data_IF_423685577475
#
_entry.id   IF_423685577475
#
_cell.length_a   1.000
_cell.length_b   1.000
_cell.length_c   1.000
_cell.angle_alpha   90.00
_cell.angle_beta   90.00
_cell.angle_gamma   90.00
#
_symmetry.space_group_name_H-M   'P 1'
#
loop_
_entity.id
_entity.type
_entity.pdbx_description
1 polymer ?
#
# COMPACT_ATOMS: atom_id res chain seq x y z
N UNK A 1 43.44 -5.68 32.48
CA UNK A 1 41.88 -4.62 32.96
C UNK A 1 41.38 -5.08 31.57
N UNK A 2 40.45 -6.02 31.06
CA UNK A 2 39.96 -6.31 30.39
C UNK A 2 38.40 -5.41 29.94
N UNK A 3 37.96 -4.60 29.54
CA UNK A 3 36.77 -4.32 29.13
C UNK A 3 35.80 -4.75 28.63
N UNK A 4 34.40 -5.69 29.58
CA UNK A 4 33.54 -6.26 28.72
C UNK A 4 32.75 -5.72 27.58
N UNK A 5 32.44 -5.64 26.23
CA UNK A 5 32.35 -5.28 25.52
C UNK A 5 30.47 -5.44 25.47
N UNK A 6 29.67 -4.14 26.08
CA UNK A 6 28.44 -4.43 25.95
C UNK A 6 27.77 -4.37 24.36
N UNK A 7 27.44 -5.63 24.25
CA UNK A 7 26.47 -6.23 23.01
C UNK A 7 25.00 -5.36 23.24
N UNK A 8 24.65 -4.61 23.52
CA UNK A 8 23.24 -3.86 23.19
C UNK A 8 21.83 -5.21 22.53
N UNK A 9 21.99 -6.32 23.10
CA UNK A 9 21.01 -6.81 21.63
C UNK A 9 19.78 -6.08 21.89
N UNK A 10 19.03 -5.64 20.64
CA UNK A 10 17.99 -5.17 20.18
C UNK A 10 16.85 -6.12 20.81
N UNK A 11 15.66 -4.97 21.64
CA UNK A 11 14.32 -6.12 21.75
C UNK A 11 14.58 -6.76 20.75
N UNK A 12 14.10 -8.16 20.90
CA UNK A 12 13.73 -9.32 20.58
C UNK A 12 11.88 -9.55 19.90
N UNK A 13 11.56 -8.62 20.56
CA UNK A 13 9.76 -8.56 20.28
C UNK A 13 9.11 -7.33 19.84
N UNK A 14 9.46 -6.62 18.97
CA UNK A 14 8.63 -5.88 18.07
C UNK A 14 7.94 -6.26 17.34
N UNK A 15 6.99 -6.22 17.15
CA UNK A 15 5.91 -6.86 16.17
C UNK A 15 6.67 -6.22 14.73
N UNK A 16 6.84 -7.52 13.78
CA UNK A 16 7.38 -7.06 12.52
C UNK A 16 6.08 -6.44 11.83
N UNK A 17 6.70 -5.31 11.39
CA UNK A 17 5.74 -4.62 10.61
C UNK A 17 5.34 -5.09 9.34
N UNK A 18 3.58 -5.31 9.08
CA UNK A 18 3.19 -5.93 8.16
C UNK A 18 4.08 -5.52 6.63
N UNK A 19 3.75 -6.73 5.91
CA UNK A 19 4.66 -6.27 3.62
C UNK A 19 3.30 -5.47 3.67
N UNK A 20 3.43 -4.83 3.00
CA UNK A 20 2.97 -2.96 2.28
C UNK A 20 2.76 -3.83 0.75
N UNK A 21 2.03 -3.80 0.34
CA UNK A 21 1.01 -3.68 -0.95
C UNK A 21 0.89 -3.11 -1.91
N UNK A 22 1.48 -2.34 -2.13
CA UNK A 22 1.21 -0.98 -3.40
C UNK A 22 0.35 -1.69 -4.71
N UNK A 23 -0.78 -1.22 -5.07
CA UNK A 23 -1.48 -1.79 -6.07
C UNK A 23 -1.89 -0.81 -6.83
N UNK A 24 -1.93 -0.22 -7.72
CA UNK A 24 -1.88 0.56 -9.12
C UNK A 24 -3.14 -0.10 -9.67
N UNK A 25 -3.23 1.34 -11.11
CA UNK A 25 -4.64 0.39 -11.96
C UNK A 25 -3.29 0.00 -13.08
N UNK A 26 -2.03 0.15 -13.47
CA UNK A 26 -1.73 -0.50 -14.60
C UNK A 26 -2.19 0.14 -15.96
N UNK A 27 -1.28 0.00 -17.16
CA UNK A 27 -1.26 0.55 -18.37
C UNK A 27 -0.88 0.37 -19.54
N UNK A 28 -0.86 0.14 -20.78
CA UNK A 28 -0.46 -0.36 -21.99
C UNK A 28 0.79 0.09 -22.16
N UNK A 29 1.04 1.49 -22.00
CA UNK A 29 2.56 2.39 -22.05
C UNK A 29 3.16 1.92 -20.61
N UNK A 30 4.40 1.32 -20.53
CA UNK A 30 5.27 1.21 -19.85
C UNK A 30 5.41 2.27 -18.66
N UNK A 31 5.42 3.85 -19.10
CA UNK A 31 5.90 4.76 -19.10
C UNK A 31 4.67 5.07 -17.47
N UNK A 32 3.38 4.19 -17.88
CA UNK A 32 2.97 4.42 -16.73
C UNK A 32 3.39 4.17 -15.40
N UNK A 33 4.05 3.28 -15.72
CA UNK A 33 4.72 2.37 -13.71
C UNK A 33 5.65 3.49 -13.19
N UNK A 34 6.18 3.85 -14.40
CA UNK A 34 7.16 5.01 -13.22
C UNK A 34 6.98 5.95 -11.92
N UNK A 35 6.22 6.82 -11.71
CA UNK A 35 5.45 7.01 -10.81
C UNK A 35 5.53 5.95 -9.42
N UNK A 36 4.35 5.27 -9.67
CA UNK A 36 4.14 4.08 -8.59
C UNK A 36 5.72 3.60 -8.44
N UNK A 37 6.69 2.91 -9.45
CA UNK A 37 7.83 2.74 -9.03
C UNK A 37 8.45 3.18 -8.27
N UNK A 38 8.92 4.90 -8.50
CA UNK A 38 9.23 5.44 -7.43
C UNK A 38 8.92 5.56 -5.97
N UNK A 39 7.45 5.89 -5.67
CA UNK A 39 6.30 5.38 -4.53
C UNK A 39 6.85 3.91 -3.94
N UNK A 40 7.10 2.93 -4.77
CA UNK A 40 7.81 1.58 -4.11
C UNK A 40 9.25 1.84 -3.53
N UNK A 41 10.09 2.82 -4.52
CA UNK A 41 11.38 2.61 -4.06
C UNK A 41 11.51 3.36 -2.75
N UNK A 42 10.90 4.31 -2.94
CA UNK A 42 10.58 4.78 -1.50
C UNK A 42 10.03 4.29 -0.36
N UNK A 43 9.21 3.39 -0.44
CA UNK A 43 8.50 2.46 0.57
C UNK A 43 9.61 1.51 0.99
N UNK A 44 10.64 0.92 -0.09
CA UNK A 44 11.40 -0.13 0.17
C UNK A 44 12.64 0.69 1.19
N UNK A 45 12.98 1.82 1.32
CA UNK A 45 14.24 2.49 1.47
C UNK A 45 13.47 2.79 3.04
N UNK A 46 12.13 2.41 3.63
CA UNK A 46 11.85 2.80 5.05
C UNK A 46 11.37 1.10 5.59
N UNK A 47 11.22 0.53 4.77
CA UNK A 47 10.52 -0.92 5.57
C UNK A 47 11.22 -2.07 4.81
N UNK A 48 12.25 -2.20 4.11
CA UNK A 48 12.87 -2.66 3.56
C UNK A 48 12.56 -3.69 2.04
N UNK A 49 13.51 -4.07 1.73
CA UNK A 49 13.43 -4.31 -0.14
C UNK A 49 12.35 -5.46 -0.24
N UNK A 50 12.30 -6.62 0.72
CA UNK A 50 11.67 -7.73 0.81
C UNK A 50 10.13 -8.10 1.88
N UNK A 51 9.74 -6.66 1.73
CA UNK A 51 8.95 -6.07 2.83
C UNK A 51 7.15 -5.23 1.88
N UNK A 52 7.83 -4.98 0.62
CA UNK A 52 7.17 -4.24 -0.11
C UNK A 52 6.85 -4.77 -1.65
N UNK A 53 5.94 -4.89 -2.03
CA UNK A 53 5.72 -5.11 -3.82
C UNK A 53 4.52 -4.45 -4.32
N UNK A 54 4.92 -3.98 -5.48
CA UNK A 54 3.93 -2.94 -6.37
C UNK A 54 2.89 -3.97 -7.21
N UNK A 55 2.11 -3.86 -7.59
CA UNK A 55 0.99 -4.87 -8.45
C UNK A 55 0.27 -3.23 -8.91
N UNK A 56 -0.63 -4.20 -10.42
CA UNK A 56 -1.30 -3.49 -11.03
C UNK A 56 -2.76 -4.49 -11.51
N UNK A 57 -3.73 -4.09 -11.34
CA UNK A 57 -4.68 -4.11 -11.65
C UNK A 57 -5.09 -4.72 -13.04
N UNK A 58 -4.16 -4.52 -14.35
CA UNK A 58 -4.53 -4.12 -15.55
C UNK A 58 -3.14 -4.45 -16.44
N UNK A 59 -3.41 -4.92 -17.64
CA UNK A 59 -2.43 -4.87 -18.62
C UNK A 59 -0.60 -4.79 -18.11
N UNK A 60 -0.22 -4.86 -16.58
CA UNK A 60 0.87 -4.76 -16.24
C UNK A 60 1.40 -6.08 -15.20
N UNK A 61 2.28 -6.41 -14.98
CA UNK A 61 2.71 -7.68 -13.88
C UNK A 61 3.58 -7.22 -12.83
N UNK A 62 3.63 -7.47 -11.86
CA UNK A 62 2.83 -8.40 -11.12
C UNK A 62 1.06 -8.31 -10.75
N UNK A 63 0.25 -9.10 -11.04
CA UNK A 63 -0.99 -8.51 -10.49
C UNK A 63 -1.22 -8.70 -9.24
N UNK A 64 -2.48 -8.17 -8.42
CA UNK A 64 -2.14 -8.76 -7.17
C UNK A 64 -2.21 -9.74 -5.91
N UNK A 65 -2.47 -11.01 -7.02
CA UNK A 65 -2.43 -12.54 -6.58
C UNK A 65 -0.95 -12.55 -6.57
N UNK A 66 -0.26 -12.54 -7.59
CA UNK A 66 0.75 -12.70 -8.04
C UNK A 66 2.00 -12.46 -6.70
N UNK A 67 1.55 -11.17 -6.30
CA UNK A 67 2.41 -9.63 -5.46
C UNK A 67 2.28 -10.30 -3.92
N UNK A 68 0.85 -10.56 -3.87
CA UNK A 68 0.30 -11.08 -2.55
C UNK A 68 1.28 -12.75 -1.87
N UNK A 69 1.39 -13.29 -2.82
CA UNK A 69 1.91 -14.87 -2.72
C UNK A 69 3.30 -14.54 -2.78
N UNK A 70 4.29 -13.17 -3.51
CA UNK A 70 5.73 -12.79 -3.30
C UNK A 70 5.90 -12.84 -1.81
N UNK A 71 5.22 -12.24 -1.67
CA UNK A 71 5.23 -11.23 -0.10
C UNK A 71 5.09 -12.55 1.26
N UNK A 72 3.99 -13.00 1.05
CA UNK A 72 3.87 -14.64 1.56
C UNK A 72 5.33 -15.47 1.54
N UNK A 73 5.99 -15.50 0.74
CA UNK A 73 6.95 -16.45 -0.33
C UNK A 73 8.41 -15.53 0.98
N UNK A 74 8.16 -14.60 1.18
CA UNK A 74 9.16 -13.21 2.15
C UNK A 74 8.88 -13.73 3.38
N UNK A 75 7.86 -14.50 3.90
CA UNK A 75 7.40 -14.82 5.13
C UNK A 75 6.63 -13.52 5.83
N UNK A 76 6.03 -12.83 5.17
CA UNK A 76 4.95 -11.71 5.57
C UNK A 76 3.63 -12.80 5.98
N UNK A 77 3.50 -12.31 6.98
CA UNK A 77 2.16 -13.09 7.36
C UNK A 77 0.95 -11.74 7.73
N UNK A 78 1.04 -10.82 7.76
CA UNK A 78 0.26 -9.68 7.56
C UNK A 78 0.44 -8.89 6.38
N UNK A 79 0.03 -8.18 6.07
CA UNK A 79 -0.22 -7.58 4.69
C UNK A 79 -1.00 -6.48 4.47
N UNK A 80 -0.80 -5.59 4.22
CA UNK A 80 -1.35 -4.29 4.06
C UNK A 80 -1.69 -3.71 2.55
N UNK A 81 -2.73 -3.79 2.15
CA UNK A 81 -2.96 -3.57 0.27
C UNK A 81 -3.58 -2.41 0.87
N UNK A 82 -2.73 -1.08 -0.46
CA UNK A 82 -2.84 0.24 -0.30
C UNK A 82 -3.30 0.57 -1.56
N UNK A 83 -4.12 0.85 -2.07
CA UNK A 83 -4.67 1.50 -3.47
C UNK A 83 -4.32 2.59 -4.00
N UNK A 84 -3.26 2.83 -4.98
CA UNK A 84 -2.77 3.77 -5.73
C UNK A 84 -3.56 4.64 -6.61
N UNK A 85 -5.10 4.73 -5.94
CA UNK A 85 -5.88 5.49 -7.04
C UNK A 85 -5.95 6.58 -6.05
N UNK A 86 -6.58 7.57 -7.40
CA UNK A 86 -6.53 9.15 -6.66
C UNK A 86 -8.39 9.25 -6.87
N UNK A 87 -8.85 8.11 -7.28
CA UNK A 87 -10.16 8.08 -7.37
C UNK A 87 -10.83 6.80 -7.50
N UNK A 88 -11.60 5.91 -6.87
CA UNK A 88 -12.12 5.04 -7.08
C UNK A 88 -13.73 5.00 -8.19
N UNK A 89 -13.12 4.70 -9.40
CA UNK A 89 -14.63 4.29 -10.36
C UNK A 89 -15.18 2.93 -10.22
N UNK A 90 -16.28 3.07 -10.38
CA UNK A 90 -17.81 1.56 -10.06
C UNK A 90 -16.88 0.05 -10.24
N UNK A 91 -15.86 -0.30 -11.57
CA UNK A 91 -15.18 -1.26 -11.75
C UNK A 91 -14.31 -1.35 -10.63
N UNK A 92 -13.44 -0.58 -10.17
CA UNK A 92 -12.61 -0.39 -8.70
C UNK A 92 -13.28 -1.09 -7.59
N UNK A 93 -14.23 -0.40 -7.16
CA UNK A 93 -14.42 -1.17 -6.39
C UNK A 93 -15.66 -2.29 -6.18
N UNK A 94 -15.66 -2.84 -7.92
CA UNK A 94 -16.32 -4.11 -7.59
C UNK A 94 -15.34 -5.26 -7.18
N UNK A 95 -14.46 -4.74 -8.15
CA UNK A 95 -12.89 -5.99 -8.26
C UNK A 95 -12.40 -5.76 -6.94
N UNK A 96 -12.17 -4.62 -6.60
CA UNK A 96 -11.05 -5.20 -4.82
C UNK A 96 -11.56 -5.95 -4.01
N UNK A 97 -12.70 -6.03 -3.79
CA UNK A 97 -13.57 -6.86 -2.91
C UNK A 97 -13.19 -8.54 -3.14
N UNK A 98 -13.80 -8.24 -4.42
CA UNK A 98 -13.18 -10.33 -5.02
C UNK A 98 -12.17 -10.57 -5.02
N UNK A 99 -10.75 -9.46 -5.11
CA UNK A 99 -9.27 -9.76 -5.36
C UNK A 99 -9.16 -10.09 -3.87
N UNK A 100 -9.35 -9.59 -3.12
CA UNK A 100 -8.96 -9.64 -1.75
C UNK A 100 -9.62 -11.00 -0.89
N UNK A 101 -10.69 -11.15 -1.59
CA UNK A 101 -11.45 -12.55 -0.85
C UNK A 101 -10.65 -13.75 -1.88
N UNK A 102 -10.04 -13.37 -2.95
CA UNK A 102 -9.30 -14.59 -3.34
C UNK A 102 -7.85 -14.68 -3.09
N UNK A 103 -7.01 -13.59 -2.08
CA UNK A 103 -5.77 -13.64 -1.34
C UNK A 103 -6.32 -14.18 -0.35
N UNK A 104 -7.31 -13.60 0.18
CA UNK A 104 -7.36 -14.64 1.55
C UNK A 104 -7.82 -15.92 1.72
N UNK A 105 -8.12 -16.54 0.38
CA UNK A 105 -8.93 -17.98 0.55
C UNK A 105 -7.46 -18.52 -1.02
N UNK A 106 -6.66 -18.22 -1.09
CA UNK A 106 -4.91 -18.79 -1.84
C UNK A 106 -4.41 -18.85 -0.79
N UNK A 107 -4.24 -17.56 0.34
CA UNK A 107 -3.40 -17.35 1.60
C UNK A 107 -3.66 -17.47 3.19
N UNK A 108 -4.44 -18.57 3.31
CA UNK A 108 -5.21 -18.56 4.94
C UNK A 108 -4.25 -17.78 6.00
N UNK A 109 -3.06 -18.38 5.62
CA UNK A 109 -2.19 -17.87 7.09
C UNK A 109 -1.81 -17.03 6.94
N UNK A 110 -2.14 -15.72 5.81
CA UNK A 110 -1.13 -14.41 5.77
C UNK A 110 -2.84 -13.46 6.03
N UNK A 111 -2.86 -12.47 6.94
CA UNK A 111 -3.83 -11.64 7.15
C UNK A 111 -3.58 -10.17 6.67
N UNK A 112 -5.02 -10.62 5.19
CA UNK A 112 -4.66 -9.25 4.52
C UNK A 112 -5.50 -7.91 4.77
N UNK A 113 -5.19 -6.53 4.78
CA UNK A 113 -5.98 -5.62 5.24
C UNK A 113 -5.91 -4.66 3.89
N UNK A 114 -7.02 -4.11 3.66
CA UNK A 114 -7.36 -3.51 2.92
C UNK A 114 -7.38 -1.85 2.90
N UNK A 115 -6.27 -0.60 2.69
CA UNK A 115 -6.46 0.28 3.32
C UNK A 115 -7.60 1.48 2.46
N UNK A 116 -7.86 2.59 2.73
CA UNK A 116 -8.20 3.46 1.56
C UNK A 116 -7.33 3.85 0.78
N UNK A 117 -7.78 4.04 -0.63
CA UNK A 117 -6.95 4.77 -1.71
C UNK A 117 -6.65 6.00 -1.26
N UNK A 118 -5.30 6.09 -1.93
CA UNK A 118 -4.33 7.39 -1.77
C UNK A 118 -4.79 8.72 -1.84
N UNK A 119 -5.60 8.71 -2.95
CA UNK A 119 -6.37 9.77 -3.21
C UNK A 119 -7.38 10.42 -2.53
N UNK A 120 -8.00 9.94 -1.32
CA UNK A 120 -8.80 10.42 -0.26
C UNK A 120 -7.73 10.57 1.00
N UNK A 121 -6.60 10.79 0.87
CA UNK A 121 -5.75 11.47 1.92
C UNK A 121 -5.35 13.01 1.98
N UNK A 122 -5.96 13.17 2.97
CA UNK A 122 -5.60 14.97 2.72
C UNK A 122 -4.13 15.57 2.66
N UNK A 123 -3.13 14.53 3.34
CA UNK A 123 -1.82 14.75 2.61
C UNK A 123 -1.64 15.05 0.79
N UNK A 124 -2.24 13.95 0.29
CA UNK A 124 -2.12 13.50 -1.32
C UNK A 124 -3.25 14.49 -2.06
N UNK A 125 -4.27 15.19 -1.60
CA UNK A 125 -5.25 16.38 -2.01
C UNK A 125 -4.25 17.50 -1.90
N UNK A 126 -3.83 18.08 -0.61
CA UNK A 126 -2.77 18.90 -0.26
C UNK A 126 -1.56 19.23 -1.39
N UNK A 127 -1.40 17.61 -1.87
CA UNK A 127 0.68 17.93 -2.46
C UNK A 127 -0.09 18.18 -3.78
N UNK A 128 -1.01 17.77 -4.32
CA UNK A 128 -1.52 17.88 -5.40
C UNK A 128 -2.53 19.34 -5.99
N UNK A 129 -2.59 20.08 -4.82
CA UNK A 129 -2.81 21.58 -5.06
C UNK A 129 -1.65 22.34 -5.01
N UNK A 130 -0.85 22.08 -4.13
CA UNK A 130 0.51 22.50 -3.93
C UNK A 130 1.37 22.57 -5.27
N UNK A 131 1.42 21.43 -5.89
CA UNK A 131 2.04 21.36 -6.92
C UNK A 131 1.24 22.00 -8.10
N UNK A 132 -0.33 22.33 -8.17
CA UNK A 132 -1.20 23.08 -8.78
C UNK A 132 -0.51 23.97 -9.50
N UNK A 133 -0.60 24.85 -8.17
CA UNK A 133 -0.51 26.08 -7.68
C UNK A 133 0.89 26.71 -7.92
N UNK A 134 1.68 25.75 -8.21
CA UNK A 134 3.19 26.15 -8.31
C UNK A 134 3.89 26.73 -6.99
N UNK A 135 3.21 26.54 -5.64
CA UNK A 135 3.90 26.84 -4.52
C UNK A 135 4.19 25.46 -3.88
N UNK A 136 5.40 25.55 -3.25
CA UNK A 136 6.07 24.72 -2.19
C UNK A 136 5.12 24.06 -0.85
N UNK A 137 4.49 24.98 -0.68
CA UNK A 137 3.15 25.59 0.60
C UNK A 137 2.13 24.79 0.54
N UNK A 138 1.83 23.85 1.50
CA UNK A 138 0.52 22.75 1.47
C UNK A 138 -0.59 23.99 2.08
N UNK A 139 -1.98 23.90 1.58
CA UNK A 139 -2.79 24.32 1.92
C UNK A 139 -2.92 24.02 3.33
N UNK A 140 -3.53 24.88 3.88
CA UNK A 140 -3.56 24.73 5.63
C UNK A 140 -5.05 24.36 5.97
N UNK A 141 -6.25 24.05 5.29
CA UNK A 141 -7.37 23.19 4.80
C UNK A 141 -7.82 23.01 3.72
N UNK A 142 -7.63 21.64 4.20
CA UNK A 142 -8.49 20.14 3.23
C UNK A 142 -10.09 19.90 3.80
N UNK A 143 -10.91 20.53 2.54
CA UNK A 143 -11.82 20.19 2.75
C UNK A 143 -12.01 18.83 2.68
N UNK A 144 -13.25 18.96 4.12
CA UNK A 144 -13.92 17.60 4.13
C UNK A 144 -13.74 16.53 2.95
N UNK A 145 -13.37 15.53 2.90
CA UNK A 145 -13.55 14.17 1.56
C UNK A 145 -15.28 13.79 1.48
N UNK A 146 -16.13 13.80 1.00
CA UNK A 146 -17.39 13.42 0.76
C UNK A 146 -17.06 11.86 1.34
N UNK A 147 -18.01 11.28 2.49
CA UNK A 147 -18.10 10.09 2.60
C UNK A 147 -17.80 9.06 2.21
N UNK A 148 -18.72 9.34 0.77
CA UNK A 148 -18.83 8.09 -0.28
C UNK A 148 -17.64 7.74 -1.04
N UNK A 149 -16.22 8.77 -0.75
CA UNK A 149 -15.24 7.92 -1.61
C UNK A 149 -14.43 7.11 -0.98
N UNK A 150 -14.71 7.58 0.69
CA UNK A 150 -13.75 7.02 2.04
C UNK A 150 -14.63 5.62 2.28
N UNK A 151 -16.08 5.31 1.77
CA UNK A 151 -16.47 3.67 2.50
C UNK A 151 -16.18 2.68 1.53
N UNK A 152 -15.13 2.75 1.32
CA UNK A 152 -14.52 1.40 0.38
C UNK A 152 -13.43 0.90 1.53
N UNK A 153 -13.42 1.46 2.55
CA UNK A 153 -12.57 1.39 3.76
C UNK A 153 -13.03 0.02 5.16
N UNK A 154 -14.11 0.01 5.02
CA UNK A 154 -14.79 -1.00 6.00
C UNK A 154 -15.16 -2.63 5.80
N UNK A 155 -14.44 -3.12 5.46
CA UNK A 155 -14.75 -4.93 5.45
C UNK A 155 -14.32 -5.27 7.21
N UNK A 156 -15.92 -5.43 7.84
CA UNK A 156 -15.37 -6.10 9.23
C UNK A 156 -14.69 -7.43 8.96
N UNK A 157 -13.84 -7.72 10.02
CA UNK A 157 -13.37 -8.91 10.42
C UNK A 157 -14.68 -9.57 10.64
N UNK A 158 -14.96 -11.05 10.27
CA UNK A 158 -15.67 -11.72 10.73
C UNK A 158 -14.64 -12.56 12.01
N UNK A 159 -15.90 -12.91 12.89
CA UNK A 159 -15.55 -13.13 14.43
C UNK A 159 -15.29 -14.49 14.12
#
# INVERSE_FOLDING_TARGET
>A
MTHPSSSIEAPANAPALPGLLLFAHGARDPLWAQPFEAVAALCRGVRGEHQVALAFLEFMTPDLIAAGHALAAQGCRAVEVVPLFLGAGGHVRKDIPVLMARLQTELPEVAFSLRPAVGVAPAVICAMAAVALGHPAVPAAVPAVPAALAATATMATPA
#
